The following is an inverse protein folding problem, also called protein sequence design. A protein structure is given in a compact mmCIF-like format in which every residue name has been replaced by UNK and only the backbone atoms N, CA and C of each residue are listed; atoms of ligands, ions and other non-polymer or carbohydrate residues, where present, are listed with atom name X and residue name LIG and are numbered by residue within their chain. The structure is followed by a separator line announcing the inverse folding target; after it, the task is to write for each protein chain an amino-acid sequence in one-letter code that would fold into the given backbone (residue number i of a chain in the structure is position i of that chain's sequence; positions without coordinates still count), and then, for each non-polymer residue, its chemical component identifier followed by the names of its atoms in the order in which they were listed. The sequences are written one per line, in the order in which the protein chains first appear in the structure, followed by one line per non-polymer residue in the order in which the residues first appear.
data_IF_636455257599
#
_entry.id   IF_636455257599
#
_cell.length_a   1.000
_cell.length_b   1.000
_cell.length_c   1.000
_cell.angle_alpha   90.00
_cell.angle_beta   90.00
_cell.angle_gamma   90.00
#
_symmetry.space_group_name_H-M   'P 1'
#
loop_
_entity.id
_entity.type
_entity.pdbx_description
1 polymer ?
#
# COMPACT_ATOMS: atom_id res chain seq x y z
N UNK A 1 31.45 5.53 -10.48
CA UNK A 1 30.42 4.76 -9.07
C UNK A 1 29.30 5.35 -8.61
N UNK A 2 29.37 6.57 -9.22
CA UNK A 2 27.57 6.69 -8.50
C UNK A 2 26.66 6.53 -9.50
N UNK A 3 26.40 5.89 -11.06
CA UNK A 3 25.58 5.14 -11.56
C UNK A 3 25.09 4.18 -11.20
N UNK A 4 26.48 3.31 -10.55
CA UNK A 4 26.18 2.20 -10.32
C UNK A 4 25.15 2.26 -8.74
N UNK A 5 25.62 2.56 -7.84
CA UNK A 5 24.65 3.44 -6.82
C UNK A 5 23.62 3.72 -6.79
N UNK A 6 22.74 4.81 -7.96
CA UNK A 6 21.84 5.05 -8.36
C UNK A 6 21.35 4.16 -9.14
N UNK A 7 21.08 2.55 -9.66
CA UNK A 7 20.64 1.80 -10.08
C UNK A 7 20.70 0.64 -9.06
N UNK A 8 21.70 0.39 -8.32
CA UNK A 8 21.34 -0.52 -6.76
C UNK A 8 20.63 0.26 -5.49
N UNK A 9 20.07 1.28 -5.97
CA UNK A 9 19.44 1.83 -4.82
C UNK A 9 18.12 1.69 -5.36
N UNK A 10 17.64 2.40 -6.66
CA UNK A 10 16.56 1.66 -7.79
C UNK A 10 15.62 0.39 -7.79
N UNK A 11 17.06 -0.56 -7.70
CA UNK A 11 16.93 -1.87 -8.35
C UNK A 11 15.98 -2.52 -6.70
N UNK A 12 16.63 -1.82 -5.62
CA UNK A 12 16.19 -2.24 -4.04
C UNK A 12 14.94 -1.39 -3.68
N UNK A 13 14.46 -0.27 -4.67
CA UNK A 13 13.21 0.19 -4.11
C UNK A 13 12.40 -0.57 -4.99
N UNK A 14 12.32 -0.88 -6.08
CA UNK A 14 11.44 -1.63 -6.52
C UNK A 14 10.84 -2.70 -6.12
N UNK A 15 12.39 -3.90 -5.46
CA UNK A 15 11.90 -5.07 -4.98
C UNK A 15 11.05 -4.96 -3.88
N UNK A 16 11.34 -3.55 -2.57
CA UNK A 16 10.73 -3.45 -2.01
C UNK A 16 9.11 -3.18 -2.29
N UNK A 17 8.96 -2.73 -3.13
CA UNK A 17 7.62 -1.91 -3.44
C UNK A 17 6.60 -3.63 -3.69
N UNK A 18 7.54 -3.76 -5.03
CA UNK A 18 7.08 -5.49 -5.34
C UNK A 18 6.73 -6.77 -3.79
N UNK A 19 7.55 -6.66 -3.02
CA UNK A 19 7.59 -7.70 -1.78
C UNK A 19 6.08 -7.19 -1.18
N UNK A 20 5.81 -5.68 -0.97
CA UNK A 20 4.95 -4.63 0.14
C UNK A 20 3.29 -5.35 -0.60
N UNK A 21 3.56 -5.37 -1.86
CA UNK A 21 2.41 -5.43 -3.00
C UNK A 21 1.45 -6.37 -2.41
N UNK A 22 2.83 -7.91 -3.21
CA UNK A 22 2.21 -9.02 -2.81
C UNK A 22 1.85 -9.53 -1.27
N UNK A 23 2.45 -9.26 -0.15
CA UNK A 23 1.97 -9.11 1.12
C UNK A 23 0.56 -8.33 1.17
N UNK A 24 0.64 -7.49 0.73
CA UNK A 24 -0.78 -6.83 0.66
C UNK A 24 -1.88 -6.97 -0.03
N UNK A 25 -1.26 -8.17 -1.21
CA UNK A 25 -2.87 -8.77 -2.47
C UNK A 25 -3.00 -9.79 -1.54
N UNK A 26 -2.32 -11.04 -0.29
CA UNK A 26 -2.12 -12.20 -0.27
C UNK A 26 -2.84 -11.57 1.07
N UNK A 27 -3.02 -11.09 2.30
CA UNK A 27 -3.82 -10.44 3.32
C UNK A 27 -4.80 -9.99 2.70
N UNK A 28 -5.15 -8.91 1.91
CA UNK A 28 -6.57 -8.67 1.16
C UNK A 28 -7.45 -10.19 0.98
N UNK A 29 -6.65 -10.68 0.00
CA UNK A 29 -7.20 -12.15 -0.55
C UNK A 29 -8.06 -12.63 0.11
N UNK A 30 -7.10 -13.39 1.64
CA UNK A 30 -7.50 -13.87 2.86
C UNK A 30 -8.31 -13.19 3.48
N UNK A 31 -8.69 -11.91 3.46
CA UNK A 31 -9.59 -10.84 4.37
C UNK A 31 -11.01 -10.99 3.37
N UNK A 32 -10.67 -11.33 2.19
CA UNK A 32 -12.25 -11.24 1.04
C UNK A 32 -12.48 -12.65 1.56
N UNK A 33 -12.01 -13.74 1.44
CA UNK A 33 -12.54 -14.82 1.44
C UNK A 33 -13.07 -15.03 3.10
N UNK A 34 -12.62 -14.19 3.87
CA UNK A 34 -12.96 -14.25 5.38
C UNK A 34 -14.66 -13.99 5.26
N UNK A 35 -14.79 -13.11 4.67
CA UNK A 35 -16.10 -11.92 4.15
C UNK A 35 -16.71 -12.94 3.73
N UNK A 36 -16.48 -13.63 2.66
CA UNK A 36 -17.06 -14.12 1.81
C UNK A 36 -17.97 -15.66 2.43
N UNK A 37 -17.03 -16.08 3.21
CA UNK A 37 -17.08 -17.34 4.15
C UNK A 37 -18.45 -16.90 5.12
N UNK A 38 -18.36 -15.36 5.88
CA UNK A 38 -19.28 -14.91 6.94
C UNK A 38 -20.56 -14.79 5.66
N UNK A 39 -20.53 -14.34 4.64
CA UNK A 39 -22.09 -14.38 3.62
C UNK A 39 -22.52 -15.67 3.60
N UNK A 40 -21.56 -16.71 3.38
CA UNK A 40 -22.20 -18.40 2.86
C UNK A 40 -22.98 -18.69 4.45
N UNK A 41 -22.18 -18.59 5.43
CA UNK A 41 -22.84 -18.76 6.63
C UNK A 41 -24.04 -18.10 7.03
N UNK A 42 -24.63 -16.89 6.65
CA UNK A 42 -25.58 -16.64 6.58
C UNK A 42 -26.54 -17.07 5.41
N UNK A 43 -26.27 -17.00 4.23
CA UNK A 43 -27.14 -17.40 3.27
C UNK A 43 -27.43 -19.02 3.42
N UNK A 44 -26.46 -19.66 4.23
CA UNK A 44 -26.88 -21.02 4.44
C UNK A 44 -26.61 -22.07 3.10
N UNK A 45 -25.84 -21.62 2.22
CA UNK A 45 -25.14 -21.80 1.01
C UNK A 45 -23.71 -22.99 1.49
N UNK A 46 -23.82 -23.80 1.43
CA UNK A 46 -22.33 -24.53 1.39
C UNK A 46 -22.74 -25.40 2.40
N UNK A 47 -21.86 -26.78 2.57
CA UNK A 47 -21.58 -27.65 3.35
C UNK A 47 -21.19 -26.83 4.88
N UNK A 48 -22.03 -27.48 6.23
CA UNK A 48 -21.38 -27.30 7.73
C UNK A 48 -20.05 -27.69 7.73
N UNK A 49 -18.90 -28.46 7.52
CA UNK A 49 -18.40 -29.67 7.26
C UNK A 49 -17.17 -28.32 6.82
N UNK A 50 -17.33 -28.22 5.86
CA UNK A 50 -16.58 -27.30 4.90
C UNK A 50 -16.32 -26.10 5.27
N UNK A 51 -17.44 -25.47 5.20
CA UNK A 51 -17.41 -24.02 5.93
C UNK A 51 -16.14 -23.98 7.33
N UNK A 52 -16.38 -24.78 8.08
CA UNK A 52 -15.87 -25.01 9.64
C UNK A 52 -14.12 -25.08 9.16
N UNK A 53 -14.13 -25.87 8.22
CA UNK A 53 -12.76 -26.35 7.71
C UNK A 53 -12.08 -24.93 7.34
N UNK A 54 -12.97 -24.27 6.02
CA UNK A 54 -12.11 -23.11 5.63
C UNK A 54 -12.05 -21.91 6.25
N UNK A 55 -12.68 -21.73 7.46
CA UNK A 55 -12.98 -20.95 8.64
C UNK A 55 -11.30 -21.24 8.95
N UNK A 56 -11.47 -22.02 9.92
CA UNK A 56 -10.22 -22.67 10.68
C UNK A 56 -9.07 -22.19 9.85
N UNK A 57 -8.43 -23.12 8.52
CA UNK A 57 -6.98 -22.62 8.10
C UNK A 57 -6.96 -21.49 7.74
N UNK A 58 -8.25 -20.48 7.27
CA UNK A 58 -7.97 -19.17 7.11
C UNK A 58 -7.64 -18.26 7.94
N UNK A 59 -9.00 -18.25 9.44
CA UNK A 59 -7.80 -18.09 11.09
C UNK A 59 -6.26 -18.22 10.89
N UNK A 60 -6.21 -19.42 10.65
CA UNK A 60 -4.34 -19.74 10.92
C UNK A 60 -3.78 -19.35 10.43
N UNK A 61 -3.95 -18.94 8.92
CA UNK A 61 -3.27 -18.40 8.16
C UNK A 61 -3.00 -16.25 8.61
N UNK A 62 -3.92 -15.80 8.61
CA UNK A 62 -4.28 -14.90 9.04
C UNK A 62 -3.90 -14.58 10.01
N UNK A 63 -3.96 -15.29 11.07
CA UNK A 63 -2.89 -15.25 12.56
C UNK A 63 -1.68 -15.22 12.33
N UNK A 64 -1.19 -16.49 11.19
CA UNK A 64 0.17 -16.82 11.79
C UNK A 64 0.77 -15.28 10.77
N UNK A 65 0.08 -14.77 9.95
CA UNK A 65 0.98 -13.38 8.91
C UNK A 65 0.73 -11.97 9.99
N UNK A 66 -0.10 -12.16 10.98
CA UNK A 66 0.11 -11.19 11.90
C UNK A 66 0.58 -11.26 12.97
N UNK A 67 0.61 -11.99 13.49
CA UNK A 67 1.81 -12.10 14.89
C UNK A 67 3.28 -12.62 14.32
N UNK A 68 3.65 -13.62 13.49
CA UNK A 68 5.10 -13.78 13.40
C UNK A 68 5.11 -12.84 12.02
N UNK A 69 5.13 -12.67 10.89
CA UNK A 69 5.66 -12.50 9.00
C UNK A 69 5.61 -10.46 9.50
N UNK A 70 4.70 -9.91 10.03
CA UNK A 70 4.18 -8.53 10.22
C UNK A 70 5.50 -7.66 11.33
N UNK A 71 5.52 -8.75 12.43
CA UNK A 71 6.78 -7.82 13.32
C UNK A 71 8.22 -8.12 13.03
N UNK A 72 8.51 -9.30 12.72
CA UNK A 72 9.64 -9.97 11.62
C UNK A 72 10.00 -8.71 10.69
N UNK A 73 8.81 -8.80 9.82
CA UNK A 73 9.42 -7.69 8.52
C UNK A 73 9.42 -5.89 8.68
N UNK A 74 8.90 -5.51 10.32
CA UNK A 74 9.20 -4.86 10.67
C UNK A 74 10.44 -4.19 11.69
N UNK A 75 10.69 -5.30 12.25
CA UNK A 75 12.31 -5.15 12.81
C UNK A 75 13.26 -5.95 12.11
N UNK A 76 12.95 -6.13 10.41
CA UNK A 76 13.76 -6.23 9.50
C UNK A 76 13.79 -4.91 8.67
N UNK A 77 12.96 -4.18 8.64
CA UNK A 77 13.35 -2.89 8.34
C UNK A 77 13.56 -1.70 9.22
N UNK A 78 13.42 -1.96 10.35
CA UNK A 78 13.75 -0.79 11.08
C UNK A 78 15.57 -1.13 11.22
N UNK A 79 15.89 -2.62 11.48
CA UNK A 79 17.40 -2.68 12.01
C UNK A 79 18.28 -2.42 10.21
N UNK A 80 16.98 -2.68 8.68
CA UNK A 80 18.10 -2.13 7.30
C UNK A 80 18.20 -0.85 7.19
N UNK A 81 17.60 -0.03 8.43
CA UNK A 81 17.38 1.53 7.99
C UNK A 81 18.62 1.97 8.62
N UNK A 82 19.23 1.30 9.82
CA UNK A 82 20.28 1.53 10.61
C UNK A 82 21.60 1.04 9.98
N UNK A 83 22.55 1.89 9.15
CA UNK A 83 23.83 1.47 8.31
C UNK A 83 24.63 0.69 8.91
N UNK A 84 24.76 0.85 10.91
CA UNK A 84 25.92 0.65 11.35
C UNK A 84 25.83 -0.81 11.76
N UNK A 85 25.04 -1.97 11.60
CA UNK A 85 24.79 -2.77 11.83
C UNK A 85 24.75 -3.95 10.49
N UNK A 86 25.45 -3.52 9.48
CA UNK A 86 25.29 -4.58 8.35
C UNK A 86 25.87 -6.06 8.60
N UNK A 87 26.69 -6.52 9.26
CA UNK A 87 27.33 -7.62 9.58
C UNK A 87 26.16 -8.17 10.39
N UNK A 88 25.45 -8.05 11.36
CA UNK A 88 24.49 -8.55 11.79
C UNK A 88 23.34 -8.49 11.92
N UNK A 89 22.98 -8.30 10.93
CA UNK A 89 21.37 -7.47 10.47
C UNK A 89 20.23 -8.23 11.18
N UNK A 90 20.62 -9.93 10.90
CA UNK A 90 19.97 -10.88 10.64
C UNK A 90 19.95 -11.28 12.36
N UNK A 91 21.05 -11.14 13.25
CA UNK A 91 20.62 -11.18 14.63
C UNK A 91 19.95 -10.34 15.04
N UNK A 92 19.99 -8.97 14.79
CA UNK A 92 19.49 -8.48 15.69
C UNK A 92 18.30 -7.70 15.59
N UNK A 93 17.78 -8.11 14.14
CA UNK A 93 16.21 -8.61 13.88
C UNK A 93 15.76 -9.60 14.52
N UNK A 94 16.36 -10.86 14.25
CA UNK A 94 15.82 -11.70 15.37
C UNK A 94 15.53 -11.62 16.81
N UNK A 95 16.37 -10.47 17.39
CA UNK A 95 16.45 -10.32 19.01
C UNK A 95 15.26 -9.33 19.33
N UNK A 96 14.86 -8.16 18.16
CA UNK A 96 13.75 -7.54 17.96
C UNK A 96 12.66 -8.00 17.74
N UNK A 97 12.75 -9.12 16.96
CA UNK A 97 11.49 -10.00 16.93
C UNK A 97 11.13 -10.99 18.35
N UNK A 98 12.25 -11.67 18.84
CA UNK A 98 11.76 -12.30 20.29
C UNK A 98 11.54 -11.90 21.31
N UNK A 99 12.04 -10.08 21.40
CA UNK A 99 11.66 -9.16 22.24
C UNK A 99 10.18 -8.80 22.35
N UNK A 100 9.62 -8.44 20.80
CA UNK A 100 8.11 -8.41 20.50
C UNK A 100 7.52 -9.43 20.60
N UNK A 101 7.90 -11.15 20.12
CA UNK A 101 7.38 -12.49 21.47
C UNK A 101 6.69 -11.85 22.50
N UNK A 102 7.45 -11.68 22.80
CA UNK A 102 8.09 -11.82 24.66
C UNK A 102 7.10 -10.69 25.49
N UNK A 103 6.96 -9.97 24.82
CA UNK A 103 5.90 -8.69 24.97
C UNK A 103 4.54 -9.30 24.52
N UNK A 104 4.53 -9.70 23.34
CA UNK A 104 3.10 -10.10 22.85
C UNK A 104 2.66 -11.19 23.87
N UNK A 105 3.39 -11.82 24.90
CA UNK A 105 3.16 -12.98 25.14
C UNK A 105 2.64 -12.27 27.21
N UNK A 106 3.57 -11.50 27.23
CA UNK A 106 3.05 -10.57 28.75
C UNK A 106 2.07 -9.96 28.66
N UNK A 107 1.48 -9.22 27.28
CA UNK A 107 0.58 -9.26 27.31
C UNK A 107 -0.81 -9.47 27.35
N UNK A 108 -0.97 -10.85 27.29
CA UNK A 108 -1.82 -11.78 27.23
C UNK A 108 -1.91 -12.30 28.55
N UNK A 109 -1.03 -12.38 29.09
CA UNK A 109 -1.02 -12.96 30.63
C UNK A 109 -2.30 -12.46 31.28
N UNK A 110 -2.52 -11.39 31.32
CA UNK A 110 -4.06 -10.68 32.08
C UNK A 110 -5.14 -10.97 31.96
N UNK A 111 -5.16 -11.62 30.59
CA UNK A 111 -7.00 -12.13 30.72
C UNK A 111 -6.67 -13.84 30.61
N UNK A 112 -7.43 -14.27 31.51
CA UNK A 112 -7.64 -15.39 31.99
C UNK A 112 -9.17 -15.65 31.40
N UNK A 113 -9.37 -15.87 29.65
CA UNK A 113 -10.51 -16.55 29.21
C UNK A 113 -10.45 -17.87 29.07
N UNK A 114 -10.99 -18.55 30.02
CA UNK A 114 -11.05 -19.96 30.20
C UNK A 114 -10.62 -20.79 28.95
N UNK A 115 -9.54 -21.94 29.56
CA UNK A 115 -10.14 -23.02 30.05
C UNK A 115 -8.71 -23.85 30.17
N UNK A 116 -8.69 -24.50 31.29
CA UNK A 116 -7.49 -25.00 32.15
C UNK A 116 -7.02 -26.50 31.39
N UNK A 117 -7.64 -26.93 30.60
CA UNK A 117 -7.30 -28.17 29.47
C UNK A 117 -6.74 -28.02 28.38
N UNK A 118 -6.99 -27.07 27.85
CA UNK A 118 -6.01 -27.10 26.15
C UNK A 118 -4.64 -25.66 26.27
N UNK A 119 -3.47 -26.44 25.59
CA UNK A 119 -2.03 -25.52 25.97
C UNK A 119 -1.54 -24.67 25.79
N UNK A 120 -0.84 -23.83 26.57
CA UNK A 120 0.29 -22.88 26.56
C UNK A 120 -0.30 -21.89 25.32
N UNK A 121 -0.67 -22.34 23.72
CA UNK A 121 -0.45 -22.66 22.08
C UNK A 121 -1.75 -22.46 21.79
N UNK A 122 -2.73 -22.83 22.78
CA UNK A 122 -4.23 -22.82 21.82
C UNK A 122 -4.92 -21.81 20.98
N UNK A 123 -5.09 -22.08 19.60
CA UNK A 123 -5.28 -20.78 18.66
C UNK A 123 -6.57 -19.72 18.91
N UNK A 124 -7.82 -20.61 20.13
CA UNK A 124 -8.16 -19.41 20.17
C UNK A 124 -7.70 -18.81 21.47
N UNK A 125 -7.07 -18.94 22.10
CA UNK A 125 -6.15 -17.52 22.83
C UNK A 125 -5.32 -16.34 22.42
N UNK A 126 -4.99 -17.25 20.94
CA UNK A 126 -4.12 -15.97 20.09
C UNK A 126 -5.30 -15.12 19.43
N UNK A 127 -6.28 -15.72 19.07
CA UNK A 127 -7.13 -14.88 18.42
C UNK A 127 -8.05 -14.13 19.45
N UNK A 128 -8.07 -14.43 20.41
CA UNK A 128 -8.37 -13.37 21.86
C UNK A 128 -8.01 -12.46 21.73
N UNK A 129 -6.27 -12.27 22.22
CA UNK A 129 -5.27 -11.38 22.39
C UNK A 129 -5.14 -10.85 21.06
N UNK A 130 -5.18 -11.24 20.18
CA UNK A 130 -4.54 -10.36 19.06
C UNK A 130 -6.20 -9.01 18.60
N UNK A 131 -7.10 -10.04 18.71
CA UNK A 131 -8.75 -9.46 18.88
C UNK A 131 -8.74 -8.10 20.08
N UNK A 132 -8.48 -7.94 20.62
CA UNK A 132 -7.92 -6.94 21.70
C UNK A 132 -7.69 -5.53 21.15
N UNK A 133 -6.38 -6.37 21.22
CA UNK A 133 -5.14 -5.19 20.70
C UNK A 133 -5.97 -4.47 19.20
N UNK A 134 -6.15 -5.73 18.48
CA UNK A 134 -6.78 -4.80 16.98
C UNK A 134 -7.83 -3.76 16.67
N UNK A 135 -9.28 -4.63 17.93
CA UNK A 135 -10.14 -3.60 18.57
C UNK A 135 -9.75 -2.36 19.00
N UNK A 136 -8.88 -2.47 19.94
CA UNK A 136 -7.91 -0.87 20.58
C UNK A 136 -7.55 -0.08 19.59
N UNK A 137 -6.74 -1.29 18.48
CA UNK A 137 -5.77 -0.16 17.60
C UNK A 137 -7.37 1.02 16.54
N UNK A 138 -8.33 -0.36 15.86
CA UNK A 138 -8.94 0.30 15.41
C UNK A 138 -10.18 1.70 16.06
N UNK A 139 -10.27 1.33 17.16
CA UNK A 139 -10.87 2.13 17.99
C UNK A 139 -10.15 3.44 18.19
N UNK A 140 -8.80 3.57 18.53
CA UNK A 140 -7.96 4.69 17.99
C UNK A 140 -8.36 5.86 17.14
N UNK A 141 -7.25 4.22 16.23
CA UNK A 141 -7.52 4.86 14.67
C UNK A 141 -9.32 5.71 14.37
N UNK A 142 -10.13 5.41 14.58
CA UNK A 142 -11.40 5.78 14.25
C UNK A 142 -11.34 7.11 15.55
N UNK A 143 -11.19 6.78 16.17
CA UNK A 143 -11.15 8.64 17.35
C UNK A 143 -10.31 9.48 16.49
N UNK A 144 -8.67 9.33 16.17
CA UNK A 144 -7.95 10.06 15.69
C UNK A 144 -9.07 10.99 14.28
N UNK A 145 -9.69 10.03 13.44
CA UNK A 145 -9.77 10.27 12.26
C UNK A 145 -11.42 10.78 12.88
N UNK A 146 -11.65 10.49 13.43
CA UNK A 146 -13.57 11.61 14.14
C UNK A 146 -13.03 12.99 14.58
N UNK A 147 -11.63 13.33 15.00
CA UNK A 147 -11.65 15.00 15.36
C UNK A 147 -10.97 15.18 14.43
N UNK A 148 -9.83 14.21 13.81
CA UNK A 148 -9.21 14.81 12.50
C UNK A 148 -10.37 15.44 11.58
N UNK A 149 -11.49 14.76 11.19
CA UNK A 149 -12.66 15.23 10.09
C UNK A 149 -13.38 16.56 10.42
N UNK A 150 -13.85 16.78 11.91
CA UNK A 150 -14.21 18.54 12.18
C UNK A 150 -13.02 19.32 12.14
N UNK A 151 -11.76 19.30 12.45
CA UNK A 151 -10.53 19.92 12.14
C UNK A 151 -10.60 20.76 10.99
N UNK A 152 -10.86 19.58 9.93
CA UNK A 152 -11.17 20.10 8.45
C UNK A 152 -12.01 20.45 8.09
N UNK A 153 -13.18 20.09 8.28
CA UNK A 153 -14.71 20.68 8.08
C UNK A 153 -15.04 21.71 8.78
N UNK A 154 -15.21 21.72 9.85
CA UNK A 154 -15.05 23.10 10.42
C UNK A 154 -14.44 24.12 10.27
N UNK A 155 -13.11 24.07 10.22
CA UNK A 155 -12.54 25.60 9.21
C UNK A 155 -12.81 26.03 8.23
N UNK A 156 -13.38 24.95 7.26
CA UNK A 156 -14.47 25.36 6.26
C UNK A 156 -15.86 25.65 6.31
N UNK A 157 -16.29 25.95 7.65
CA UNK A 157 -18.09 26.21 8.11
C UNK A 157 -17.33 27.70 9.15
N UNK A 158 -16.26 27.40 9.82
CA UNK A 158 -15.86 28.63 9.72
C UNK A 158 -15.31 29.77 9.80
N UNK A 159 -14.60 29.90 8.28
CA UNK A 159 -14.29 30.67 7.57
C UNK A 159 -15.31 31.36 6.66
N UNK A 160 -15.70 32.83 7.39
CA UNK A 160 -16.35 33.72 6.70
C UNK A 160 -15.65 33.87 5.35
N UNK A 161 -16.43 33.51 4.39
CA UNK A 161 -16.14 34.00 2.65
C UNK A 161 -16.25 35.25 2.70
N UNK A 162 -15.52 36.09 2.37
CA UNK A 162 -15.52 37.27 1.87
C UNK A 162 -15.82 37.39 0.04
N UNK A 163 -15.87 38.83 -0.25
CA UNK A 163 -16.05 38.48 -1.80
C UNK A 163 -14.77 39.07 -2.79
N UNK A 164 -13.79 39.02 -1.58
CA UNK A 164 -12.33 39.36 -1.95
C UNK A 164 -12.15 37.91 -2.71
N UNK A 165 -12.43 37.14 -1.65
CA UNK A 165 -12.11 35.47 -1.05
C UNK A 165 -12.83 34.85 -2.75
N UNK A 166 -13.82 35.33 -3.07
CA UNK A 166 -14.22 34.62 -4.05
C UNK A 166 -13.66 35.36 -5.27
N UNK A 167 -13.48 36.07 -5.24
CA UNK A 167 -12.79 36.92 -6.74
C UNK A 167 -11.46 36.13 -6.98
N UNK A 168 -10.58 36.50 -6.09
CA UNK A 168 -9.42 35.31 -5.95
C UNK A 168 -9.18 34.30 -6.67
N UNK A 169 -10.74 33.22 -6.00
CA UNK A 169 -10.75 31.94 -6.31
C UNK A 169 -11.04 32.00 -7.81
N UNK A 170 -11.61 32.41 -8.41
CA UNK A 170 -12.43 33.09 -9.54
C UNK A 170 -11.14 33.34 -10.41
N UNK A 171 -10.26 34.03 -10.48
CA UNK A 171 -8.94 34.50 -10.84
C UNK A 171 -8.22 33.47 -11.10
N UNK A 172 -7.94 32.70 -9.77
CA UNK A 172 -7.13 30.97 -9.92
C UNK A 172 -7.45 30.26 -11.09
N UNK A 173 -8.84 30.13 -10.56
CA UNK A 173 -9.50 28.84 -11.65
C UNK A 173 -9.45 28.87 -13.14
N UNK A 174 -9.32 30.78 -13.68
CA UNK A 174 -9.60 30.92 -15.09
C UNK A 174 -8.26 31.06 -15.28
N UNK A 175 -7.20 31.20 -14.19
CA UNK A 175 -5.54 30.92 -14.73
C UNK A 175 -5.67 29.60 -14.92
N UNK A 176 -5.89 28.37 -14.23
CA UNK A 176 -5.71 27.13 -14.13
C UNK A 176 -6.41 26.70 -15.70
N UNK A 177 -7.54 27.36 -15.64
CA UNK A 177 -8.42 27.06 -17.50
C UNK A 177 -7.12 27.28 -18.76
N UNK A 178 -7.03 28.53 -18.33
CA UNK A 178 -5.84 29.01 -18.83
C UNK A 178 -4.78 27.74 -19.54
N UNK A 179 -4.34 27.41 -18.37
CA UNK A 179 -3.03 26.29 -18.28
C UNK A 179 -3.42 25.13 -19.06
N UNK A 180 -4.64 24.70 -18.69
CA UNK A 180 -5.49 23.24 -19.18
C UNK A 180 -4.90 23.81 -20.93
N UNK A 181 -5.58 24.79 -21.38
CA UNK A 181 -5.70 25.02 -22.67
C UNK A 181 -4.38 25.00 -23.29
N UNK A 182 -3.51 25.76 -23.15
CA UNK A 182 -1.91 25.83 -23.65
C UNK A 182 -1.49 24.66 -23.50
N UNK A 183 -1.89 23.39 -22.52
CA UNK A 183 -1.20 22.53 -22.33
C UNK A 183 -1.27 21.12 -23.48
N UNK A 184 -3.43 21.69 -23.71
CA UNK A 184 -4.02 20.91 -24.72
C UNK A 184 -3.55 21.03 -25.95
N UNK A 185 -3.33 22.50 -26.77
CA UNK A 185 -2.70 23.05 -27.17
C UNK A 185 -1.28 22.37 -27.71
N UNK A 186 -0.53 22.58 -26.70
CA UNK A 186 0.75 22.04 -26.97
C UNK A 186 0.42 20.54 -27.29
N UNK A 187 -0.14 19.49 -26.97
CA UNK A 187 -0.17 18.39 -26.82
C UNK A 187 -0.58 18.03 -28.22
N UNK A 188 -1.96 18.97 -28.86
CA UNK A 188 -2.08 18.88 -30.16
C UNK A 188 -1.46 19.47 -31.15
N UNK A 189 -0.45 20.18 -31.48
CA UNK A 189 0.89 20.92 -32.10
C UNK A 189 1.59 19.21 -31.91
N UNK A 190 2.23 19.25 -31.27
CA UNK A 190 2.76 18.22 -30.98
C UNK A 190 2.65 16.82 -31.48
N UNK A 191 1.27 16.67 -31.39
CA UNK A 191 0.80 15.21 -31.88
C UNK A 191 0.66 15.79 -33.91
N UNK A 192 0.17 16.41 -34.10
CA UNK A 192 0.59 17.20 -35.41
C UNK A 192 1.89 17.37 -36.48
N UNK A 193 2.63 17.56 -35.15
CA UNK A 193 4.51 17.67 -35.68
C UNK A 193 4.80 15.85 -35.93
N UNK A 194 4.44 14.91 -35.06
CA UNK A 194 4.34 13.91 -34.97
C UNK A 194 4.11 12.97 -36.29
N UNK A 195 2.63 13.36 -36.53
CA UNK A 195 2.15 13.10 -37.97
C UNK A 195 2.81 13.80 -38.92
N UNK A 196 3.19 14.78 -38.80
CA UNK A 196 4.04 15.38 -40.72
C UNK A 196 5.38 14.81 -40.40
N UNK A 197 6.33 14.44 -39.34
CA UNK A 197 7.28 14.14 -39.34
C UNK A 197 7.49 12.38 -39.70
N UNK A 198 6.06 11.73 -39.12
CA UNK A 198 5.57 10.25 -40.07
C UNK A 198 5.53 10.41 -41.28
N UNK A 199 4.55 11.59 -42.30
CA UNK A 199 4.86 11.26 -43.42
C UNK A 199 5.75 12.24 -44.00
N UNK A 200 7.03 12.64 -43.39
CA UNK A 200 8.02 13.14 -44.47
C UNK A 200 9.00 11.84 -44.16
N UNK A 201 8.62 10.89 -43.28
CA UNK A 201 9.89 9.31 -43.22
C UNK A 201 8.87 8.44 -43.91
N UNK A 202 8.30 8.59 -44.46
CA UNK A 202 7.16 7.89 -45.41
C UNK A 202 7.75 7.75 -46.71
N UNK A 203 7.83 9.21 -47.29
CA UNK A 203 8.56 9.68 -48.56
C UNK A 203 9.88 8.75 -48.84
N UNK A 204 10.25 8.18 -49.85
CA UNK A 204 11.53 7.46 -50.12
C UNK A 204 12.34 8.35 -50.29
N UNK A 205 13.17 9.69 -49.79
CA UNK A 205 14.06 10.40 -49.63
C UNK A 205 15.36 10.13 -49.67
N UNK A 206 16.15 10.38 -49.89
CA UNK A 206 17.42 10.55 -49.89
C UNK A 206 18.41 9.76 -50.56
N UNK A 207 18.36 8.84 -51.63
CA UNK A 207 19.46 8.31 -51.59
C UNK A 207 19.32 7.46 -53.54
N UNK A 208 17.69 7.19 -53.92
CA UNK A 208 17.98 6.75 -55.63
C UNK A 208 17.89 8.62 -56.07
N UNK A 209 17.44 9.88 -55.46
CA UNK A 209 17.57 10.68 -56.03
C UNK A 209 18.50 11.62 -56.76
N UNK A 210 19.97 10.66 -55.64
CA UNK A 210 21.07 11.87 -56.33
C UNK A 210 22.09 10.89 -56.98
N UNK A 211 21.51 9.77 -57.25
CA UNK A 211 22.12 8.62 -58.46
C UNK A 211 21.99 9.25 -59.67
N UNK A 212 20.78 9.96 -60.12
CA UNK A 212 20.37 10.35 -61.47
C UNK A 212 20.75 11.81 -61.44
N UNK A 213 20.50 12.59 -60.29
CA UNK A 213 21.57 13.31 -61.02
C UNK A 213 22.81 14.08 -61.35
N UNK A 214 23.68 13.02 -61.13
CA UNK A 214 24.81 12.46 -61.47
C UNK A 214 25.07 12.23 -63.12
N UNK A 215 23.90 11.60 -63.78
CA UNK A 215 24.24 11.21 -64.80
C UNK A 215 23.44 11.43 -66.00
N UNK A 216 22.96 12.81 -66.03
CA UNK A 216 22.62 13.47 -66.69
C UNK A 216 23.86 15.02 -66.84
#
# INVERSE_FOLDING_TARGET
MSFLIDSSIMITSQIRQYVVQVIFSVTFAFSCTMFELIIFEILGVLNSSSRYFHWKMNLCVILLILVFMVPFYIGYFIVSNIRLLHKQRLLFSCLLWLTFMYFFWKLGDPFPILSPKHGILSIEQLISRVGVIGVTLMALLSGFGAVNCPYTYMSYFLRNVTDTDILALERRLLQTMDMIISKKKRMAMARRTMFQKGEVHNKPSGFWGMIKSVTT
#
